data_IF_033337434633
#
_entry.id   IF_033337434633
#
_cell.length_a   1.000
_cell.length_b   1.000
_cell.length_c   1.000
_cell.angle_alpha   90.00
_cell.angle_beta   90.00
_cell.angle_gamma   90.00
#
_symmetry.space_group_name_H-M   'P 1'
#
loop_
_entity.id
_entity.type
_entity.pdbx_description
1 polymer ?
#
# COMPACT_ATOMS: atom_id res chain seq x y z
N UNK A 1 10.06 -27.64 -47.42
CA UNK A 1 9.53 -27.96 -46.04
C UNK A 1 9.46 -26.30 -45.02
N UNK A 2 8.12 -26.23 -44.25
CA UNK A 2 8.10 -25.64 -43.30
C UNK A 2 6.55 -25.88 -42.51
N UNK A 3 6.50 -26.45 -41.99
CA UNK A 3 5.15 -26.79 -41.18
C UNK A 3 5.33 -25.55 -40.04
N UNK A 4 4.20 -24.92 -40.38
CA UNK A 4 4.14 -23.99 -39.19
C UNK A 4 3.08 -24.40 -38.28
N UNK A 5 3.57 -24.60 -37.20
CA UNK A 5 2.96 -25.42 -35.77
C UNK A 5 2.27 -24.17 -35.45
N UNK A 6 0.72 -24.24 -35.74
CA UNK A 6 -0.72 -23.42 -34.86
C UNK A 6 -0.65 -23.98 -33.76
N UNK A 7 -0.67 -22.74 -32.98
CA UNK A 7 -0.86 -22.93 -31.12
C UNK A 7 -2.48 -23.03 -31.56
N UNK A 8 -3.52 -23.94 -30.66
CA UNK A 8 -4.40 -23.54 -30.57
C UNK A 8 -5.16 -22.71 -29.35
N UNK A 9 -5.78 -22.13 -30.13
CA UNK A 9 -6.22 -20.99 -28.85
C UNK A 9 -7.02 -21.93 -28.15
N UNK A 10 -6.78 -21.43 -26.83
CA UNK A 10 -7.43 -21.82 -25.58
C UNK A 10 -8.93 -22.07 -25.65
N UNK A 11 -9.79 -22.55 -24.81
CA UNK A 11 -11.36 -22.77 -25.37
C UNK A 11 -11.59 -22.25 -23.96
N UNK A 12 -12.38 -20.91 -24.63
CA UNK A 12 -12.79 -20.01 -23.18
C UNK A 12 -13.47 -20.51 -21.95
N UNK A 13 -12.78 -20.41 -20.83
CA UNK A 13 -12.95 -20.52 -19.52
C UNK A 13 -14.72 -20.85 -19.71
N UNK A 14 -14.98 -21.93 -19.03
CA UNK A 14 -16.25 -22.36 -18.34
C UNK A 14 -17.00 -21.49 -17.31
N UNK A 15 -18.16 -20.77 -17.09
CA UNK A 15 -18.94 -19.14 -16.61
C UNK A 15 -18.56 -20.06 -14.80
N UNK A 16 -18.40 -21.13 -14.63
CA UNK A 16 -17.55 -21.27 -13.03
C UNK A 16 -16.65 -21.11 -12.75
N UNK A 17 -15.92 -20.99 -14.03
CA UNK A 17 -13.68 -21.35 -13.98
C UNK A 17 -13.84 -19.65 -14.07
N UNK A 18 -14.82 -18.76 -14.38
CA UNK A 18 -14.73 -17.27 -14.51
C UNK A 18 -14.86 -16.80 -13.14
N UNK A 19 -16.10 -17.43 -12.71
CA UNK A 19 -16.50 -16.52 -11.17
C UNK A 19 -15.54 -17.25 -9.98
N UNK A 20 -15.16 -18.19 -10.30
CA UNK A 20 -14.03 -18.33 -9.49
C UNK A 20 -12.71 -17.56 -9.33
N UNK A 21 -11.49 -17.31 -10.94
CA UNK A 21 -10.88 -16.47 -10.76
C UNK A 21 -11.49 -15.46 -10.18
N UNK A 22 -12.71 -14.64 -10.46
CA UNK A 22 -13.29 -13.24 -9.73
C UNK A 22 -13.02 -13.32 -8.69
N UNK A 23 -13.22 -14.51 -7.93
CA UNK A 23 -13.52 -14.83 -6.39
C UNK A 23 -12.07 -14.78 -5.88
N UNK A 24 -10.94 -15.55 -6.29
CA UNK A 24 -9.98 -15.39 -6.27
C UNK A 24 -9.22 -13.87 -6.54
N UNK A 25 -9.12 -13.34 -7.66
CA UNK A 25 -8.69 -11.84 -7.18
C UNK A 25 -8.90 -10.99 -5.96
N UNK A 26 -10.71 -11.08 -6.01
CA UNK A 26 -10.90 -10.45 -4.99
C UNK A 26 -10.57 -10.81 -3.72
N UNK A 27 -10.23 -11.87 -3.31
CA UNK A 27 -9.60 -12.31 -2.28
C UNK A 27 -7.72 -11.94 -1.97
N UNK A 28 -7.05 -11.73 -3.07
CA UNK A 28 -6.09 -11.50 -3.45
C UNK A 28 -6.17 -9.71 -3.72
N UNK A 29 -7.07 -9.29 -3.55
CA UNK A 29 -6.77 -7.67 -3.46
C UNK A 29 -7.17 -7.42 -2.05
N UNK A 30 -7.86 -8.04 -1.11
CA UNK A 30 -8.06 -8.01 0.51
C UNK A 30 -6.96 -8.46 1.32
N UNK A 31 -6.17 -9.39 0.80
CA UNK A 31 -5.15 -9.99 1.38
C UNK A 31 -3.67 -8.94 1.22
N UNK A 32 -3.84 -8.15 -0.34
CA UNK A 32 -2.83 -6.91 -0.61
C UNK A 32 -3.35 -5.66 0.58
N UNK A 33 -4.72 -5.47 0.78
CA UNK A 33 -4.61 -4.21 1.59
C UNK A 33 -4.38 -4.62 3.13
N UNK A 34 -4.94 -5.63 3.63
CA UNK A 34 -4.28 -5.94 4.94
C UNK A 34 -2.93 -6.06 4.98
N UNK A 35 -1.98 -6.49 4.36
CA UNK A 35 -0.57 -6.49 4.29
C UNK A 35 0.07 -5.05 4.65
N UNK A 36 -0.67 -4.26 3.69
CA UNK A 36 -0.57 -2.51 3.32
C UNK A 36 -0.81 -2.04 5.00
N UNK A 37 -2.23 -2.20 5.27
CA UNK A 37 -2.61 -1.82 6.96
C UNK A 37 -1.75 -2.70 7.93
N UNK A 38 -1.41 -3.66 7.87
CA UNK A 38 -0.55 -4.13 8.34
C UNK A 38 0.89 -3.73 8.54
N UNK A 39 1.52 -2.72 7.68
CA UNK A 39 2.93 -2.52 7.42
C UNK A 39 2.26 -0.78 8.25
N UNK A 40 1.65 -0.16 7.44
CA UNK A 40 1.04 1.25 8.07
C UNK A 40 1.08 0.99 9.56
N UNK A 41 0.49 0.18 10.65
CA UNK A 41 0.48 -0.04 11.61
C UNK A 41 2.25 0.15 12.64
N UNK A 42 2.80 -0.55 11.76
CA UNK A 42 3.83 -0.90 12.36
C UNK A 42 4.86 0.73 11.97
N UNK A 43 4.47 1.55 11.21
CA UNK A 43 5.27 2.48 11.02
C UNK A 43 4.79 3.82 11.50
N UNK A 44 3.63 3.76 12.09
CA UNK A 44 3.04 4.38 12.54
C UNK A 44 2.46 4.54 14.00
N UNK A 45 3.26 5.41 14.95
CA UNK A 45 3.90 5.65 16.41
C UNK A 45 2.24 5.06 17.07
N UNK A 46 2.05 4.06 18.10
CA UNK A 46 0.55 3.82 18.71
C UNK A 46 0.07 3.06 17.74
N UNK A 47 0.63 2.72 16.02
CA UNK A 47 -0.33 2.29 15.55
C UNK A 47 -0.71 0.67 15.89
N UNK A 48 0.01 -0.12 16.14
CA UNK A 48 0.12 -1.32 16.87
C UNK A 48 -0.99 -1.71 17.82
N UNK A 49 -1.32 -0.38 19.09
CA UNK A 49 -2.25 -0.81 19.57
C UNK A 49 -3.96 -0.02 19.03
N UNK A 50 -3.93 -0.42 17.73
CA UNK A 50 -5.16 -0.04 17.03
C UNK A 50 -5.74 -1.49 16.35
N UNK A 51 -6.13 -2.26 17.22
CA UNK A 51 -6.55 -3.52 17.19
C UNK A 51 -7.90 -3.49 16.19
N UNK A 52 -8.59 -2.59 15.93
CA UNK A 52 -9.76 -3.23 15.59
C UNK A 52 -10.17 -2.04 14.40
N UNK A 53 -10.11 -0.66 14.26
CA UNK A 53 -10.95 0.21 13.51
C UNK A 53 -9.73 1.12 12.50
N UNK A 54 -9.69 0.78 11.53
CA UNK A 54 -9.39 1.59 10.38
C UNK A 54 -9.09 3.06 10.39
N UNK A 55 -10.30 3.29 11.16
CA UNK A 55 -10.32 4.77 10.94
C UNK A 55 -9.66 6.05 12.21
N UNK A 56 -9.33 5.40 13.30
CA UNK A 56 -8.55 5.37 14.14
C UNK A 56 -7.14 5.46 13.30
N UNK A 57 -6.50 4.34 12.29
CA UNK A 57 -5.04 4.33 12.04
C UNK A 57 -4.83 5.56 11.40
N UNK A 58 -6.05 5.80 10.31
CA UNK A 58 -6.10 7.01 9.46
C UNK A 58 -5.83 8.42 10.31
N UNK A 59 -6.21 8.67 11.40
CA UNK A 59 -6.25 9.80 12.27
C UNK A 59 -4.74 10.03 12.93
N UNK A 60 -4.43 8.54 13.44
CA UNK A 60 -2.71 8.76 13.68
C UNK A 60 -1.80 8.86 12.53
N UNK A 61 -2.08 8.35 11.29
CA UNK A 61 -1.19 8.44 10.47
C UNK A 61 -1.12 10.12 10.02
N UNK A 62 -2.63 10.72 9.85
CA UNK A 62 -2.62 12.30 9.33
C UNK A 62 -1.68 12.87 10.42
N UNK A 63 -1.61 12.83 11.65
CA UNK A 63 -1.56 13.38 12.95
C UNK A 63 0.41 13.41 12.91
N UNK A 64 0.78 12.09 12.35
CA UNK A 64 2.15 12.04 12.28
C UNK A 64 2.73 11.94 11.38
N UNK A 65 1.77 12.13 9.95
CA UNK A 65 2.66 12.97 8.65
C UNK A 65 2.23 14.64 9.19
N UNK A 66 1.94 15.43 9.93
CA UNK A 66 1.71 16.72 9.82
C UNK A 66 3.31 16.88 10.91
N UNK A 67 3.14 15.99 12.16
CA UNK A 67 4.50 15.96 12.90
C UNK A 67 5.70 16.01 12.35
N UNK A 68 5.64 15.27 11.39
CA UNK A 68 7.24 14.51 10.41
C UNK A 68 7.69 16.02 9.71
N UNK A 69 6.51 16.69 9.33
CA UNK A 69 6.83 17.71 8.20
C UNK A 69 6.63 18.91 9.00
N UNK A 70 6.48 19.31 10.24
CA UNK A 70 6.60 20.65 10.97
C UNK A 70 8.47 20.07 11.93
N UNK A 71 8.91 18.83 11.95
CA UNK A 71 10.40 18.58 12.46
C UNK A 71 11.16 18.77 11.23
N UNK A 72 10.57 18.53 10.05
CA UNK A 72 11.51 18.71 8.72
C UNK A 72 11.51 20.10 8.64
N UNK A 73 10.51 20.65 8.79
CA UNK A 73 10.55 22.18 7.97
C UNK A 73 11.32 23.06 9.30
N UNK A 74 11.39 22.82 10.03
CA UNK A 74 11.86 23.29 11.19
C UNK A 74 13.42 22.99 11.27
N UNK A 75 13.60 22.10 11.38
CA UNK A 75 15.53 21.73 10.64
C UNK A 75 15.89 22.06 9.50
N UNK A 76 15.25 22.14 8.73
CA UNK A 76 15.34 22.69 7.62
C UNK A 76 16.01 24.31 7.31
N UNK A 77 14.44 24.89 7.84
CA UNK A 77 15.05 26.15 8.66
C UNK A 77 16.46 26.70 9.69
N UNK A 78 16.14 26.15 10.66
CA UNK A 78 17.64 25.84 11.08
C UNK A 78 19.11 25.78 10.43
N UNK A 79 18.96 24.62 9.56
CA UNK A 79 20.12 24.54 8.39
C UNK A 79 20.20 25.98 7.54
N UNK A 80 19.44 26.22 6.88
CA UNK A 80 19.29 27.51 6.36
C UNK A 80 19.87 28.52 7.07
N UNK A 81 19.64 29.15 8.43
CA UNK A 81 19.72 29.91 9.31
C UNK A 81 21.39 29.83 9.54
N UNK A 82 21.92 28.58 9.82
CA UNK A 82 23.52 28.37 9.99
C UNK A 82 24.27 28.05 8.67
N UNK A 83 23.56 28.34 7.73
CA UNK A 83 24.17 27.96 6.46
C UNK A 83 24.34 29.30 5.42
N UNK A 84 23.61 30.19 6.44
CA UNK A 84 23.68 31.52 6.03
C UNK A 84 24.88 32.32 6.99
N UNK A 85 24.92 31.78 7.94
CA UNK A 85 25.98 32.48 8.83
C UNK A 85 27.44 32.24 9.07
N UNK A 86 27.85 31.31 7.76
CA UNK A 86 28.76 30.38 7.42
C UNK A 86 29.09 31.46 5.90
#
# INVERSE_FOLDING_TARGET
MTHSRGFPRPPPLSPLRRLLQRRRRWRGRRGAVERKVRRLQRLIPGGQRVHYSSDKLYVLTVEYILKLRLQVNLLHTLSKIYSSHM
#
